data_IF_571406287462
#
_entry.id   IF_571406287462
#
_cell.length_a   1.000
_cell.length_b   1.000
_cell.length_c   1.000
_cell.angle_alpha   90.00
_cell.angle_beta   90.00
_cell.angle_gamma   90.00
#
_symmetry.space_group_name_H-M   'P 1'
#
loop_
_entity.id
_entity.type
_entity.pdbx_description
1 polymer ?
#
# COMPACT_ATOMS: atom_id res chain seq x y z
N UNK A 1 -21.50 -8.83 3.07
CA UNK A 1 -21.22 -7.35 3.05
C UNK A 1 -19.70 -7.63 2.01
N UNK A 2 -19.52 -6.65 1.17
CA UNK A 2 -18.16 -6.84 0.61
C UNK A 2 -17.29 -6.21 1.88
N UNK A 3 -15.97 -6.32 1.89
CA UNK A 3 -14.73 -5.52 2.60
C UNK A 3 -14.20 -4.50 1.28
N UNK A 4 -13.92 -3.89 1.76
CA UNK A 4 -13.83 -2.59 0.41
C UNK A 4 -13.00 -1.29 1.31
N UNK A 5 -12.59 -0.28 0.39
CA UNK A 5 -11.27 0.55 1.19
C UNK A 5 -12.55 1.44 1.57
N UNK A 6 -14.15 1.53 1.75
CA UNK A 6 -15.08 2.45 2.37
C UNK A 6 -15.15 2.44 3.55
N UNK A 7 -15.20 0.63 4.11
CA UNK A 7 -15.67 -0.27 5.50
C UNK A 7 -14.29 -0.95 5.57
N UNK A 8 -12.90 -0.80 5.54
CA UNK A 8 -11.82 -1.42 6.19
C UNK A 8 -11.69 -1.01 8.03
N UNK A 9 -12.41 -0.02 8.16
CA UNK A 9 -12.05 0.03 9.39
C UNK A 9 -12.89 -1.14 10.35
N UNK A 10 -14.14 -1.68 9.95
CA UNK A 10 -15.09 -2.37 10.31
C UNK A 10 -14.09 -4.15 10.79
N UNK A 11 -13.26 -4.08 9.91
CA UNK A 11 -12.87 -5.37 9.57
C UNK A 11 -11.34 -5.53 10.32
N UNK A 12 -10.93 -4.68 10.26
CA UNK A 12 -9.52 -4.36 11.12
C UNK A 12 -8.99 -5.27 12.15
N UNK A 13 -9.71 -5.53 12.58
CA UNK A 13 -9.65 -5.87 13.63
C UNK A 13 -9.70 -7.77 13.48
N UNK A 14 -9.90 -8.12 12.28
CA UNK A 14 -9.47 -9.40 12.17
C UNK A 14 -7.85 -10.11 12.26
N UNK A 15 -7.34 -8.87 11.96
CA UNK A 15 -5.67 -8.92 12.01
C UNK A 15 -5.15 -8.50 13.11
N UNK A 16 -5.54 -9.15 14.44
CA UNK A 16 -4.92 -9.00 15.65
C UNK A 16 -3.81 -10.06 15.79
N UNK A 17 -3.32 -9.75 16.70
CA UNK A 17 -2.08 -10.96 16.62
C UNK A 17 -2.26 -12.79 16.76
N UNK A 18 -3.50 -12.68 17.22
CA UNK A 18 -3.63 -14.47 17.76
C UNK A 18 -4.71 -15.04 16.49
N UNK A 19 -5.09 -14.24 15.79
CA UNK A 19 -6.68 -14.93 14.75
C UNK A 19 -5.58 -15.38 13.74
N UNK A 20 -5.90 -16.83 13.83
CA UNK A 20 -5.49 -18.01 12.75
C UNK A 20 -6.24 -18.05 11.53
N UNK A 21 -7.83 -17.14 11.84
CA UNK A 21 -8.64 -17.80 11.20
C UNK A 21 -9.47 -16.75 10.19
N UNK A 22 -9.75 -16.30 9.45
CA UNK A 22 -10.38 -15.16 8.07
C UNK A 22 -11.50 -15.52 7.84
N UNK A 23 -12.44 -15.69 8.77
CA UNK A 23 -13.91 -16.54 7.89
C UNK A 23 -14.53 -15.39 7.57
N UNK A 24 -14.15 -15.09 6.10
CA UNK A 24 -14.48 -13.96 5.34
C UNK A 24 -15.07 -14.60 4.26
N UNK A 25 -16.33 -14.84 3.58
CA UNK A 25 -16.93 -15.93 2.22
C UNK A 25 -17.63 -14.64 1.52
N UNK A 26 -17.20 -13.35 1.83
CA UNK A 26 -18.15 -12.43 1.07
C UNK A 26 -16.74 -11.84 -0.17
N UNK A 27 -17.10 -10.95 -1.05
CA UNK A 27 -15.73 -10.09 -2.04
C UNK A 27 -15.22 -9.33 -1.10
N UNK A 28 -13.80 -9.72 -1.57
CA UNK A 28 -13.28 -8.37 -0.93
C UNK A 28 -12.10 -7.84 -1.83
N UNK A 29 -11.83 -6.43 -1.62
CA UNK A 29 -10.80 -5.61 -2.36
C UNK A 29 -9.30 -6.02 -2.07
N UNK A 30 -8.08 -5.95 -3.05
CA UNK A 30 -6.65 -6.44 -2.74
C UNK A 30 -6.27 -6.11 -1.63
N UNK A 31 -6.73 -4.90 -1.15
CA UNK A 31 -6.01 -4.78 0.15
C UNK A 31 -6.00 -5.89 1.51
N UNK A 32 -7.52 -7.14 1.35
CA UNK A 32 -7.49 -7.84 2.25
C UNK A 32 -6.90 -8.98 2.11
N UNK A 33 -6.62 -8.86 1.37
CA UNK A 33 -5.13 -10.36 0.51
C UNK A 33 -4.03 -9.64 0.42
N UNK A 34 -3.47 -8.67 0.77
CA UNK A 34 -1.97 -8.49 1.25
C UNK A 34 -2.10 -8.00 2.73
N UNK A 35 -2.91 -7.51 3.44
CA UNK A 35 -3.13 -7.32 4.77
C UNK A 35 -2.81 -8.57 4.84
N UNK A 36 -3.63 -9.67 5.49
CA UNK A 36 -3.03 -11.30 5.35
C UNK A 36 -2.25 -11.59 5.07
N UNK A 37 -1.46 -11.34 4.05
CA UNK A 37 0.03 -11.90 3.50
C UNK A 37 1.08 -11.08 4.03
N UNK A 38 0.79 -10.10 4.56
CA UNK A 38 1.84 -9.48 5.41
C UNK A 38 1.99 -10.14 6.65
N UNK A 39 0.78 -9.99 7.37
CA UNK A 39 0.41 -10.87 8.79
C UNK A 39 1.17 -12.64 8.65
N UNK A 40 0.65 -13.00 7.87
CA UNK A 40 1.39 -14.65 7.34
C UNK A 40 2.79 -14.63 7.33
N UNK A 41 3.17 -13.73 7.20
CA UNK A 41 5.09 -13.66 6.53
C UNK A 41 5.47 -13.35 7.89
N UNK A 42 5.43 -12.71 8.71
CA UNK A 42 5.16 -12.22 9.79
C UNK A 42 5.17 -13.27 11.25
N UNK A 43 4.11 -14.00 11.08
CA UNK A 43 3.98 -14.82 12.16
C UNK A 43 3.98 -16.12 11.80
N UNK A 44 4.29 -16.16 10.81
CA UNK A 44 4.90 -17.81 10.12
C UNK A 44 4.02 -18.36 9.94
N UNK A 45 2.97 -18.12 10.38
CA UNK A 45 0.94 -18.62 10.59
C UNK A 45 0.85 -19.45 9.29
N UNK A 46 0.10 -20.69 9.27
CA UNK A 46 -0.72 -21.07 8.67
C UNK A 46 -1.87 -20.12 8.38
N UNK A 47 -2.93 -19.11 7.95
CA UNK A 47 -4.33 -18.56 7.82
C UNK A 47 -5.15 -19.51 7.37
N UNK A 48 -6.50 -19.88 7.58
CA UNK A 48 -7.10 -20.13 7.16
C UNK A 48 -8.20 -19.15 6.13
N UNK A 49 -8.76 -19.02 5.46
CA UNK A 49 -9.32 -18.35 4.51
C UNK A 49 -10.72 -19.18 3.95
N UNK A 50 -11.72 -18.42 4.26
CA UNK A 50 -12.76 -19.31 3.53
C UNK A 50 -13.17 -19.06 2.24
N UNK A 51 -12.59 -17.41 1.94
CA UNK A 51 -13.41 -17.13 0.51
C UNK A 51 -12.26 -17.33 -0.78
N UNK A 52 -12.73 -18.36 -1.53
CA UNK A 52 -11.67 -18.97 -2.34
C UNK A 52 -11.19 -17.72 -3.92
N UNK A 53 -11.44 -16.83 -3.74
CA UNK A 53 -11.19 -15.81 -4.35
C UNK A 53 -9.89 -14.93 -3.80
N UNK A 54 -9.84 -14.74 -2.39
CA UNK A 54 -9.07 -14.09 -1.66
C UNK A 54 -8.26 -15.33 -1.48
N UNK A 55 -8.13 -16.40 -1.42
CA UNK A 55 -6.61 -17.84 -1.03
C UNK A 55 -6.17 -18.08 -2.46
N UNK A 56 -7.18 -18.10 -3.87
CA UNK A 56 -6.18 -17.55 -4.98
C UNK A 56 -5.54 -16.57 -5.28
N UNK A 57 -6.01 -15.50 -4.82
CA UNK A 57 -4.69 -14.10 -4.67
C UNK A 57 -3.71 -14.53 -3.73
N UNK A 58 -3.67 -14.66 -2.57
CA UNK A 58 -2.79 -15.07 -1.75
C UNK A 58 -2.04 -15.87 -1.81
N UNK A 59 -2.51 -17.35 -2.57
CA UNK A 59 -1.50 -18.38 -3.18
C UNK A 59 -0.75 -18.03 -4.50
N UNK A 60 -0.94 -16.98 -5.15
CA UNK A 60 -0.67 -16.46 -6.28
C UNK A 60 -0.48 -17.37 -7.60
N UNK A 61 -1.40 -17.87 -7.50
CA UNK A 61 -2.36 -18.37 -8.75
C UNK A 61 -2.88 -17.33 -9.83
N UNK A 62 -1.58 -16.90 -10.24
CA UNK A 62 -1.84 -16.04 -11.27
C UNK A 62 -1.92 -16.81 -12.75
N UNK A 63 -3.46 -16.12 -13.10
CA UNK A 63 -3.82 -16.88 -14.69
C UNK A 63 -3.57 -15.67 -15.81
N UNK A 64 -3.00 -15.76 -16.98
CA UNK A 64 -3.31 -14.56 -17.60
C UNK A 64 -4.80 -13.90 -17.97
N UNK A 65 -4.85 -12.83 -18.47
CA UNK A 65 -5.77 -11.96 -18.38
C UNK A 65 -6.58 -11.98 -17.25
N UNK A 66 -5.97 -11.58 -16.16
CA UNK A 66 -7.00 -11.12 -15.17
C UNK A 66 -6.61 -9.88 -14.76
N UNK A 67 -7.69 -8.94 -13.85
CA UNK A 67 -7.67 -7.63 -13.80
C UNK A 67 -6.61 -7.33 -12.22
N UNK A 68 -5.96 -8.29 -12.07
CA UNK A 68 -5.01 -8.33 -10.35
C UNK A 68 -3.76 -9.20 -11.01
N UNK A 69 -2.50 -8.41 -10.15
CA UNK A 69 -1.40 -8.95 -10.33
C UNK A 69 -1.39 -9.76 -9.10
N UNK A 70 -0.22 -10.88 -9.11
CA UNK A 70 0.07 -11.44 -7.94
C UNK A 70 0.71 -10.65 -6.97
N UNK A 71 0.16 -11.60 -5.59
CA UNK A 71 1.07 -10.46 -4.70
C UNK A 71 2.94 -10.59 -4.62
N UNK A 72 2.94 -9.50 -4.53
CA UNK A 72 4.63 -9.26 -4.73
C UNK A 72 5.36 -9.32 -3.44
N UNK A 73 6.49 -9.74 -2.68
CA UNK A 73 7.60 -9.38 -1.84
C UNK A 73 8.02 -8.48 -2.01
N UNK A 74 8.36 -7.65 -0.54
CA UNK A 74 9.09 -6.51 -0.38
C UNK A 74 9.92 -7.00 0.52
N UNK A 75 10.91 -7.09 0.61
CA UNK A 75 12.47 -7.34 1.80
C UNK A 75 13.42 -6.20 1.72
N UNK A 76 13.92 -6.16 0.32
CA UNK A 76 14.72 -4.55 0.51
C UNK A 76 14.32 -4.13 -1.07
N UNK A 77 15.52 -2.76 -1.45
CA UNK A 77 15.23 -2.52 -3.00
C UNK A 77 15.55 -3.06 -4.14
N UNK A 78 15.97 -4.37 -4.09
CA UNK A 78 16.88 -4.51 -4.79
C UNK A 78 15.24 -5.36 -5.34
N UNK A 79 15.24 -5.15 -7.18
CA UNK A 79 14.02 -6.10 -8.06
C UNK A 79 12.75 -5.04 -7.89
N UNK A 80 12.78 -4.43 -7.10
CA UNK A 80 11.07 -3.20 -6.88
C UNK A 80 11.17 -2.84 -8.53
N UNK A 81 12.32 -2.29 -9.26
CA UNK A 81 11.88 -1.49 -10.94
C UNK A 81 11.34 -2.88 -11.57
N UNK A 82 11.80 -3.66 -11.10
CA UNK A 82 11.39 -5.38 -11.87
C UNK A 82 9.51 -5.53 -11.47
N UNK A 83 9.66 -5.60 -10.35
CA UNK A 83 8.12 -6.00 -9.54
C UNK A 83 7.38 -4.40 -10.10
N UNK A 84 7.80 -3.41 -9.99
CA UNK A 84 6.82 -2.40 -10.67
C UNK A 84 6.31 -2.28 -11.90
N UNK A 85 7.57 -2.75 -12.95
CA UNK A 85 7.12 -2.99 -14.08
C UNK A 85 5.94 -4.04 -14.50
N UNK A 86 6.54 -5.04 -14.22
CA UNK A 86 5.42 -6.52 -14.00
C UNK A 86 4.09 -5.86 -13.23
N UNK A 87 3.89 -5.47 -12.29
CA UNK A 87 2.39 -4.65 -12.33
C UNK A 87 1.72 -4.15 -13.01
N UNK A 88 2.92 -3.35 -13.42
CA UNK A 88 2.56 -2.15 -14.61
C UNK A 88 1.49 -2.37 -15.91
N UNK A 89 3.03 -3.80 -16.24
CA UNK A 89 2.19 -3.83 -17.51
C UNK A 89 0.89 -4.97 -17.03
N UNK A 90 0.54 -5.41 -16.39
CA UNK A 90 -0.31 -6.50 -15.97
C UNK A 90 -1.70 -5.34 -16.08
N UNK A 91 -2.02 -4.50 -15.41
CA UNK A 91 -3.00 -3.22 -15.64
C UNK A 91 -2.65 -2.99 -16.45
N UNK A 92 -1.78 -2.18 -17.44
CA UNK A 92 -1.84 -1.78 -18.73
C UNK A 92 -2.74 -2.85 -19.74
N UNK A 93 -2.55 -3.89 -19.39
CA UNK A 93 -3.47 -5.02 -20.51
C UNK A 93 -4.67 -4.61 -20.29
N UNK A 94 -5.45 -3.78 -19.80
CA UNK A 94 -6.81 -3.86 -19.57
C UNK A 94 -7.58 -2.15 -20.17
N UNK A 95 -5.84 -1.29 -20.91
CA UNK A 95 -6.01 -0.09 -21.27
C UNK A 95 -5.65 0.18 -23.03
N UNK A 96 -5.73 -1.55 -23.59
CA UNK A 96 -5.57 -1.64 -25.12
C UNK A 96 -6.57 -0.18 -26.23
N UNK A 97 -7.49 0.02 -25.56
CA UNK A 97 -7.85 1.02 -26.22
C UNK A 97 -7.05 2.75 -26.21
N UNK A 98 -6.54 2.80 -25.42
CA UNK A 98 -5.58 4.14 -25.19
C UNK A 98 -4.53 4.24 -26.75
N UNK A 99 -4.43 5.57 -26.83
CA UNK A 99 -3.09 5.69 -27.88
C UNK A 99 -1.91 5.76 -27.50
N UNK A 100 -0.63 5.19 -28.51
CA UNK A 100 0.40 5.60 -27.55
C UNK A 100 1.20 5.97 -27.12
N UNK A 101 0.57 7.65 -27.10
CA UNK A 101 1.43 9.05 -25.68
C UNK A 101 0.72 8.53 -24.49
N UNK A 102 -0.93 8.95 -24.33
CA UNK A 102 -1.41 8.68 -23.19
C UNK A 102 -1.50 7.26 -22.73
N UNK A 103 -0.54 5.82 -23.30
CA UNK A 103 0.10 4.83 -22.80
C UNK A 103 1.23 4.73 -22.24
N UNK A 104 2.19 5.67 -22.74
CA UNK A 104 3.25 5.93 -22.10
C UNK A 104 3.42 6.94 -21.14
N UNK A 105 2.49 7.56 -20.93
CA UNK A 105 2.32 8.25 -19.71
C UNK A 105 1.59 7.87 -18.79
N UNK A 106 0.58 6.70 -19.05
CA UNK A 106 -0.09 6.10 -17.67
C UNK A 106 1.13 4.98 -16.96
N UNK A 107 1.95 4.40 -18.07
CA UNK A 107 2.85 3.71 -17.71
C UNK A 107 4.31 4.35 -16.84
N UNK A 108 4.73 5.59 -17.01
CA UNK A 108 6.07 6.26 -15.92
C UNK A 108 4.66 6.42 -14.85
N UNK A 109 3.63 7.23 -15.14
CA UNK A 109 2.85 7.16 -13.93
C UNK A 109 2.61 6.18 -12.66
N UNK A 110 2.19 5.13 -13.22
CA UNK A 110 1.60 3.69 -12.28
C UNK A 110 3.22 3.38 -11.84
N UNK A 111 4.24 3.13 -12.54
CA UNK A 111 5.71 2.76 -12.33
C UNK A 111 6.08 3.31 -10.92
N UNK A 112 6.22 4.99 -10.88
CA UNK A 112 6.48 5.86 -10.26
C UNK A 112 5.38 6.00 -9.02
N UNK A 113 4.15 5.55 -9.40
CA UNK A 113 3.29 5.40 -7.75
C UNK A 113 3.57 4.40 -6.90
N UNK A 114 4.00 3.15 -7.88
CA UNK A 114 4.38 1.93 -7.18
C UNK A 114 5.44 2.03 -6.37
N UNK A 115 6.51 2.06 -7.17
CA UNK A 115 7.85 2.31 -7.04
C UNK A 115 7.80 2.64 -5.50
N UNK A 116 7.00 4.13 -5.67
CA UNK A 116 7.29 4.78 -4.48
C UNK A 116 6.90 4.24 -2.92
N UNK A 117 5.82 3.51 -3.61
CA UNK A 117 5.25 2.98 -2.06
C UNK A 117 5.58 1.97 -1.89
N UNK A 118 6.56 0.90 -2.84
CA UNK A 118 7.09 -0.08 -2.49
C UNK A 118 8.70 0.30 -1.59
N UNK A 119 9.31 1.64 -2.02
CA UNK A 119 10.31 2.09 -1.65
C UNK A 119 10.33 2.58 -0.12
N UNK A 120 8.97 2.83 0.43
CA UNK A 120 8.78 3.14 1.38
C UNK A 120 8.44 2.00 2.84
N UNK A 121 8.29 0.86 2.04
CA UNK A 121 8.58 -0.53 2.81
C UNK A 121 9.95 -0.44 3.12
N UNK A 122 10.57 -0.79 2.44
CA UNK A 122 12.08 -1.27 1.88
C UNK A 122 12.88 -0.20 2.71
N UNK A 123 12.85 1.00 2.84
CA UNK A 123 13.58 1.79 3.48
C UNK A 123 12.85 1.66 4.76
N UNK A 124 11.78 1.76 5.18
CA UNK A 124 11.06 2.20 6.40
C UNK A 124 10.53 1.73 7.40
N UNK A 125 9.95 0.42 6.84
CA UNK A 125 9.29 -0.65 7.54
C UNK A 125 10.08 -1.67 8.49
N UNK A 126 11.30 -1.71 8.22
CA UNK A 126 12.03 -2.95 9.09
C UNK A 126 11.50 -4.23 8.84
N UNK A 127 10.56 -4.25 8.12
CA UNK A 127 9.99 -5.88 8.20
C UNK A 127 9.71 -5.94 6.27
N UNK A 128 9.52 -7.22 6.07
CA UNK A 128 8.88 -7.84 5.00
C UNK A 128 7.50 -7.39 4.95
N UNK A 129 7.93 -6.65 3.35
CA UNK A 129 5.89 -6.52 3.26
C UNK A 129 6.05 -6.94 1.90
N UNK A 130 4.56 -7.02 1.52
CA UNK A 130 3.79 -7.26 0.43
C UNK A 130 3.44 -6.36 -0.67
N UNK A 131 3.40 -6.36 -1.71
CA UNK A 131 2.29 -5.54 -2.14
C UNK A 131 1.71 -6.88 -3.74
N UNK A 132 0.44 -5.83 -4.43
CA UNK A 132 -0.50 -6.13 -5.46
C UNK A 132 -0.94 -4.95 -6.11
N UNK A 133 -1.70 -5.18 -7.06
CA UNK A 133 -2.60 -4.34 -7.90
C UNK A 133 -3.96 -4.84 -8.26
N UNK A 134 -5.22 -4.61 -8.17
CA UNK A 134 -6.13 -4.93 -9.12
C UNK A 134 -6.67 -3.95 -10.47
N UNK A 135 -7.12 -3.87 -11.36
CA UNK A 135 -8.39 -2.99 -12.46
C UNK A 135 -9.66 -3.16 -11.57
N UNK A 136 -10.60 -2.24 -11.41
CA UNK A 136 -11.91 -2.40 -11.70
C UNK A 136 -12.67 -2.20 -12.86
N UNK A 137 -12.86 -3.24 -13.72
CA UNK A 137 -13.46 -2.62 -14.93
C UNK A 137 -14.69 -2.02 -15.03
N UNK A 138 -15.94 -1.73 -13.86
CA UNK A 138 -17.03 -1.35 -13.65
C UNK A 138 -16.80 0.12 -13.50
N UNK A 139 -15.89 0.18 -12.41
CA UNK A 139 -15.51 1.75 -12.03
C UNK A 139 -14.28 2.25 -13.19
N UNK A 140 -13.82 1.56 -13.68
CA UNK A 140 -12.20 2.37 -14.39
C UNK A 140 -11.36 2.50 -13.74
N UNK A 141 -11.30 1.89 -12.40
CA UNK A 141 -10.19 2.12 -11.73
C UNK A 141 -9.09 1.46 -11.33
N UNK A 142 -7.57 1.17 -11.23
CA UNK A 142 -6.48 0.79 -10.44
C UNK A 142 -6.64 1.03 -8.67
N UNK A 143 -6.84 -0.08 -8.27
CA UNK A 143 -6.15 -0.08 -6.77
C UNK A 143 -4.81 -0.62 -6.74
N UNK A 144 -3.96 0.24 -6.06
CA UNK A 144 -2.68 -0.80 -5.51
C UNK A 144 -2.25 -0.62 -4.26
N UNK A 145 -2.21 -1.44 -3.43
CA UNK A 145 -1.96 -1.83 -2.04
C UNK A 145 -0.19 -2.25 -1.62
N UNK A 146 0.44 -1.34 -1.14
CA UNK A 146 1.44 -2.01 -0.16
C UNK A 146 1.08 -2.09 1.37
N UNK A 147 1.82 -3.31 1.66
CA UNK A 147 1.38 -3.59 3.32
C UNK A 147 2.57 -4.32 4.09
N UNK A 148 2.93 -3.80 5.11
CA UNK A 148 3.93 -4.74 5.83
C UNK A 148 3.75 -4.45 7.31
N UNK A 149 4.19 -5.21 8.49
CA UNK A 149 4.27 -4.71 9.75
C UNK A 149 5.36 -4.53 10.62
N UNK A 150 5.95 -3.86 9.79
CA UNK A 150 7.07 -2.61 10.71
C UNK A 150 6.92 -2.10 11.52
N UNK A 151 7.19 -1.00 12.01
CA UNK A 151 7.62 0.15 13.34
C UNK A 151 6.47 0.88 12.96
N UNK A 152 6.00 1.17 11.92
CA UNK A 152 4.72 2.48 11.84
C UNK A 152 5.88 3.40 11.09
N UNK A 153 4.72 4.58 10.87
CA UNK A 153 5.51 6.14 10.76
C UNK A 153 5.68 7.00 11.46
N UNK A 154 5.29 7.15 13.16
CA UNK A 154 5.62 7.69 14.76
C UNK A 154 7.21 7.83 14.73
N UNK A 155 7.42 6.15 14.79
CA UNK A 155 8.74 5.16 15.24
C UNK A 155 10.07 6.07 13.93
N UNK A 156 9.40 5.95 12.89
CA UNK A 156 10.31 6.47 11.70
C UNK A 156 10.98 8.06 11.91
N UNK A 157 9.67 8.80 12.29
CA UNK A 157 10.01 10.23 11.91
C UNK A 157 10.30 10.71 13.23
N UNK A 158 10.22 9.97 14.19
CA UNK A 158 11.15 10.60 15.91
C UNK A 158 12.30 10.42 15.31
N UNK A 159 12.90 9.68 14.74
CA UNK A 159 14.56 9.42 14.24
C UNK A 159 15.39 10.65 14.10
N UNK A 160 14.35 11.44 13.41
CA UNK A 160 14.68 13.41 12.95
C UNK A 160 13.49 14.15 13.20
N UNK A 161 12.52 14.11 13.89
CA UNK A 161 11.76 14.82 14.13
C UNK A 161 11.12 14.81 15.88
N UNK A 162 11.43 15.84 16.47
CA UNK A 162 10.88 15.59 18.19
C UNK A 162 9.67 16.25 18.02
N UNK A 163 8.76 16.77 17.39
CA UNK A 163 7.75 17.85 17.45
C UNK A 163 6.58 17.10 16.37
N UNK A 164 6.62 15.30 16.63
CA UNK A 164 6.13 14.46 16.21
C UNK A 164 5.22 13.62 17.19
N UNK A 165 3.59 13.66 17.93
CA UNK A 165 3.58 12.99 19.17
C UNK A 165 2.95 11.95 18.93
N UNK A 166 2.33 11.44 17.75
CA UNK A 166 1.05 10.35 17.30
C UNK A 166 1.19 10.39 16.13
N UNK A 167 0.84 8.98 16.00
CA UNK A 167 0.71 8.30 14.09
C UNK A 167 0.04 9.38 13.05
N UNK A 168 -1.07 10.57 13.18
CA UNK A 168 -1.42 10.92 12.57
C UNK A 168 -0.78 12.20 12.21
N UNK A 169 0.01 12.89 13.20
CA UNK A 169 0.79 13.84 12.79
C UNK A 169 1.73 13.31 12.01
N UNK A 170 2.83 12.10 12.28
CA UNK A 170 3.92 11.61 11.52
C UNK A 170 3.44 11.13 10.27
N UNK A 171 1.91 10.42 10.00
CA UNK A 171 1.66 10.56 8.62
C UNK A 171 1.20 11.91 7.84
N UNK A 172 1.06 12.71 8.64
CA UNK A 172 0.83 13.86 7.63
C UNK A 172 2.36 14.87 7.47
N UNK A 173 3.02 14.49 8.17
CA UNK A 173 4.45 15.20 8.06
C UNK A 173 4.92 14.83 7.32
N UNK A 174 4.96 13.35 7.38
CA UNK A 174 5.66 12.30 5.64
C UNK A 174 5.22 12.75 4.50
N UNK A 175 3.71 13.36 4.35
CA UNK A 175 3.04 13.92 3.10
C UNK A 175 3.52 15.11 3.00
N UNK A 176 4.05 15.79 3.75
CA UNK A 176 4.67 17.13 3.62
C UNK A 176 5.84 17.45 2.42
N UNK A 177 6.59 18.19 2.01
CA UNK A 177 6.91 18.22 0.78
C UNK A 177 8.55 18.46 1.23
N UNK A 178 9.45 17.18 0.93
CA UNK A 178 10.95 18.08 1.33
C UNK A 178 11.10 17.05 2.66
N UNK A 179 9.98 16.04 3.56
CA UNK A 179 10.47 15.61 4.60
C UNK A 179 10.67 13.73 4.09
N UNK A 180 11.89 14.06 4.99
CA UNK A 180 12.03 12.20 4.88
C UNK A 180 12.71 11.98 6.39
N UNK A 181 12.54 10.67 7.23
CA UNK A 181 13.12 9.91 8.10
C UNK A 181 14.37 9.65 7.64
N UNK A 182 14.85 9.26 6.64
CA UNK A 182 16.24 8.48 6.29
C UNK A 182 16.94 9.73 5.36
N UNK A 183 18.20 10.58 6.22
CA UNK A 183 18.63 11.34 5.42
C UNK A 183 20.71 10.53 5.42
N UNK A 184 20.18 9.95 3.74
CA UNK A 184 21.49 8.90 3.60
C UNK A 184 22.31 9.82 2.55
N UNK A 185 23.28 10.31 2.67
CA UNK A 185 24.29 10.59 1.91
C UNK A 185 24.95 9.57 0.98
N UNK A 186 24.80 9.22 -0.38
CA UNK A 186 25.28 9.00 -1.09
C UNK A 186 26.37 9.67 -2.07
N UNK A 187 27.67 9.80 -2.19
CA UNK A 187 28.95 10.15 -3.18
C UNK A 187 28.10 12.23 -3.34
N UNK A 188 27.89 12.56 -1.81
CA UNK A 188 27.39 13.72 -1.66
C UNK A 188 26.02 14.53 -2.47
N UNK A 189 25.51 13.63 -2.55
CA UNK A 189 24.25 13.81 -2.88
C UNK A 189 22.87 12.50 -1.79
N UNK A 190 21.55 13.81 -1.18
CA UNK A 190 20.94 13.07 -0.90
C UNK A 190 20.10 11.76 -1.49
N UNK A 191 20.24 10.77 -0.58
CA UNK A 191 19.56 9.63 -1.80
C UNK A 191 18.31 9.74 -1.51
N UNK A 192 17.58 10.05 -1.20
CA UNK A 192 16.09 10.63 -0.45
C UNK A 192 15.73 11.67 -0.32
N UNK A 193 15.17 12.20 -1.31
CA UNK A 193 15.20 14.02 -1.28
C UNK A 193 13.62 14.39 -0.18
N UNK A 194 12.91 13.10 0.26
CA UNK A 194 11.72 13.45 1.15
C UNK A 194 10.44 14.09 -0.04
N UNK A 195 11.03 13.17 -1.33
CA UNK A 195 9.55 13.90 -2.36
C UNK A 195 8.76 12.93 -2.87
N UNK A 196 8.97 11.54 -2.48
CA UNK A 196 8.41 10.39 -3.32
C UNK A 196 6.63 10.23 -2.75
N UNK A 197 6.36 10.67 -1.41
CA UNK A 197 5.43 10.48 -0.25
C UNK A 197 4.65 11.15 -1.04
N UNK A 198 5.20 12.61 -1.03
CA UNK A 198 4.76 14.08 -1.25
C UNK A 198 4.14 14.20 -2.71
N UNK A 199 5.07 13.52 -3.81
CA UNK A 199 4.68 13.61 -5.09
C UNK A 199 3.43 12.82 -5.37
N UNK A 200 4.00 11.48 -4.97
CA UNK A 200 2.70 10.63 -4.95
C UNK A 200 1.10 11.07 -4.01
N UNK A 201 1.51 11.98 -3.15
CA UNK A 201 -0.38 12.43 -3.10
C UNK A 201 -0.16 13.37 -3.80
N UNK A 202 0.60 14.29 -4.62
CA UNK A 202 0.17 15.68 -5.46
C UNK A 202 -0.54 14.98 -6.68
N UNK A 203 0.04 13.89 -7.38
CA UNK A 203 -0.13 13.05 -8.30
C UNK A 203 -1.37 12.69 -8.52
N UNK A 204 -1.67 12.03 -6.79
CA UNK A 204 -3.30 11.69 -7.09
C UNK A 204 -4.34 12.82 -6.71
N UNK A 205 -4.39 13.65 -6.48
CA UNK A 205 -4.64 14.87 -6.17
C UNK A 205 -5.02 15.83 -7.41
N UNK A 206 -4.08 15.39 -8.23
CA UNK A 206 -4.12 15.79 -9.90
C UNK A 206 -5.09 15.26 -10.74
N UNK A 207 -5.04 13.27 -10.28
CA UNK A 207 -6.24 12.68 -10.99
C UNK A 207 -7.67 11.99 -10.09
N UNK A 208 -7.80 12.65 -9.29
CA UNK A 208 -9.19 12.42 -8.48
C UNK A 208 -8.98 11.24 -7.60
N UNK A 209 -7.89 10.75 -7.61
CA UNK A 209 -7.35 9.78 -6.37
C UNK A 209 -7.99 9.73 -5.39
N UNK A 210 -8.02 8.16 -4.78
CA UNK A 210 -7.82 8.29 -3.27
C UNK A 210 -7.01 7.30 -2.60
N UNK A 211 -6.77 7.70 -1.30
CA UNK A 211 -5.75 6.82 -0.61
C UNK A 211 -6.16 6.95 1.25
N UNK A 212 -5.67 5.40 1.46
CA UNK A 212 -6.47 5.31 3.06
C UNK A 212 -4.48 4.97 3.14
N UNK A 213 -4.01 5.56 3.94
CA UNK A 213 -3.03 4.63 4.85
C UNK A 213 -3.50 4.72 6.41
N UNK A 214 -3.06 3.14 7.03
CA UNK A 214 -3.34 2.42 8.55
C UNK A 214 -1.87 2.38 8.65
N UNK A 215 -1.87 3.05 9.68
CA UNK A 215 -0.70 2.90 10.81
C UNK A 215 -0.22 2.65 11.89
N UNK A 216 0.02 1.33 12.40
CA UNK A 216 -0.55 0.89 13.90
C UNK A 216 -1.94 1.08 14.16
N UNK A 217 -2.40 2.26 15.26
CA UNK A 217 -3.49 2.48 16.00
C UNK A 217 -4.27 3.64 14.65
N UNK A 218 -3.66 4.07 13.98
CA UNK A 218 -4.61 5.21 12.94
C UNK A 218 -4.53 4.99 11.37
N UNK A 219 -5.64 5.42 11.15
CA UNK A 219 -6.48 5.58 9.91
C UNK A 219 -6.71 6.83 9.84
N UNK A 220 -5.49 7.12 8.28
CA UNK A 220 -5.90 8.21 7.52
C UNK A 220 -6.22 8.16 6.06
N UNK A 221 -7.15 8.81 5.91
CA UNK A 221 -8.52 8.68 4.40
C UNK A 221 -8.15 10.22 3.90
N UNK A 222 -8.02 10.02 2.49
CA UNK A 222 -8.34 10.97 1.33
C UNK A 222 -9.30 10.47 0.32
N UNK A 223 -10.07 11.51 0.24
CA UNK A 223 -11.02 10.95 -0.69
C UNK A 223 -11.98 12.85 -0.99
N UNK A 224 -12.87 12.45 -2.45
CA UNK A 224 -12.98 13.57 -2.96
C UNK A 224 -12.30 15.00 -2.58
N UNK A 225 -10.62 15.64 -2.87
CA UNK A 225 -10.25 16.58 -2.75
C UNK A 225 -9.91 16.87 -1.20
N UNK A 226 -10.05 15.88 -0.14
CA UNK A 226 -10.58 16.20 1.40
C UNK A 226 -9.55 14.84 2.19
N UNK A 227 -8.70 15.53 3.07
CA UNK A 227 -8.18 14.52 4.42
C UNK A 227 -10.01 14.15 5.16
N UNK A 228 -10.16 13.23 5.56
CA UNK A 228 -11.18 13.26 6.39
C UNK A 228 -10.75 13.26 7.47
N UNK A 229 -11.88 13.39 8.86
CA UNK A 229 -10.50 12.89 10.17
C UNK A 229 -9.69 11.57 10.31
N UNK A 230 -8.78 11.58 11.22
CA UNK A 230 -8.08 10.62 11.90
C UNK A 230 -8.70 9.51 12.51
N UNK A 231 -8.86 8.67 12.27
CA UNK A 231 -10.00 7.25 12.95
C UNK A 231 -8.63 6.61 13.80
N UNK A 232 -8.91 7.13 15.30
CA UNK A 232 -7.79 5.79 16.00
C UNK A 232 -8.64 4.25 16.05
N UNK A 233 -7.70 3.51 15.70
CA UNK A 233 -8.96 2.05 15.47
C UNK A 233 -8.47 1.62 17.40
N UNK A 234 -9.47 0.67 17.86
CA UNK A 234 -9.46 0.18 19.47
C UNK A 234 -8.82 -0.85 19.23
N UNK A 235 -7.95 -1.36 18.30
CA UNK A 235 -7.13 -2.32 18.33
C UNK A 235 -6.08 -2.48 17.23
N UNK A 236 -4.67 -1.50 17.97
CA UNK A 236 -3.60 -1.01 17.36
C UNK A 236 -2.67 -2.30 17.04
N UNK A 237 -3.01 -1.87 15.65
CA UNK A 237 -2.11 -3.27 14.70
C UNK A 237 -0.48 -2.70 14.71
N UNK A 238 0.47 -3.96 14.01
CA UNK A 238 1.36 -3.10 13.93
C UNK A 238 1.79 -3.30 12.47
N UNK A 239 2.30 -2.25 12.12
CA UNK A 239 2.96 -1.97 10.46
C UNK A 239 2.19 -0.82 10.17
N UNK A 240 2.26 -0.66 8.48
CA UNK A 240 1.78 -0.10 7.59
C UNK A 240 0.90 -0.69 6.65
N UNK A 241 -0.46 -0.21 5.87
CA UNK A 241 -0.83 -0.70 5.10
C UNK A 241 -1.38 0.43 4.39
N UNK A 242 -1.14 0.90 2.91
CA UNK A 242 -0.64 2.21 1.90
C UNK A 242 -1.96 1.48 0.90
N UNK A 243 -2.65 2.52 0.55
CA UNK A 243 -3.53 1.86 -0.79
C UNK A 243 -3.98 2.88 -1.21
N UNK A 244 -3.55 3.38 -2.57
CA UNK A 244 -4.27 4.03 -3.34
C UNK A 244 -5.46 4.05 -4.87
#
# INVERSE_FOLDING_TARGET
>A
MAICLSNIENYINLFDNENTSFPYDGWAEPIYAAMIRAYQTEKGLAVTIGHDYIRNMILSEYRENRTYSPIEFIRDRNGLEAISTHITNIMLQNFSHLDKVDMKDLRDYLQYLFLELMNNIADHSHSIGCTMAQYFPKSKKIQFVAADRGVGFLKNMLLNFNDVHNESEAIFKALAKGITSTKQKMYGQEKNAGYGLYAMFEILKMTGGKFVIISNDTLVRYENNNFKEPINLTNPRKGVCSII
#
